data_IF_468530307933
#
_entry.id   IF_468530307933
#
_cell.length_a   1.000
_cell.length_b   1.000
_cell.length_c   1.000
_cell.angle_alpha   90.00
_cell.angle_beta   90.00
_cell.angle_gamma   90.00
#
_symmetry.space_group_name_H-M   'P 1'
#
loop_
_entity.id
_entity.type
_entity.pdbx_description
1 polymer ?
#
# COMPACT_ATOMS: atom_id res chain seq x y z
N UNK A 1 15.41 -10.05 -9.56
CA UNK A 1 16.04 -10.70 -8.98
C UNK A 1 15.11 -11.77 -8.25
N UNK A 2 15.49 -13.03 -8.55
CA UNK A 2 14.63 -14.21 -8.08
C UNK A 2 14.66 -14.13 -6.69
N UNK A 3 14.07 -13.64 -5.62
CA UNK A 3 13.98 -13.77 -4.33
C UNK A 3 13.45 -15.42 -4.19
N UNK A 4 14.38 -15.90 -3.28
CA UNK A 4 13.67 -17.56 -2.77
C UNK A 4 12.52 -17.23 -2.27
N UNK A 5 11.45 -17.79 -2.50
CA UNK A 5 9.79 -17.34 -2.15
C UNK A 5 9.43 -18.04 -0.45
N UNK A 6 10.39 -19.09 -0.51
CA UNK A 6 10.74 -19.58 1.32
C UNK A 6 11.22 -18.51 2.47
N UNK A 7 11.81 -17.41 2.09
CA UNK A 7 11.91 -16.20 2.58
C UNK A 7 11.28 -15.41 3.04
N UNK A 8 10.04 -15.28 2.57
CA UNK A 8 8.40 -14.85 2.68
C UNK A 8 7.71 -15.65 3.23
N UNK A 9 7.68 -17.07 3.43
CA UNK A 9 6.79 -17.95 4.32
C UNK A 9 6.73 -17.49 5.82
N UNK A 10 7.74 -17.38 6.73
CA UNK A 10 7.39 -16.64 7.82
C UNK A 10 6.48 -15.22 7.83
N UNK A 11 6.54 -14.11 6.85
CA UNK A 11 6.02 -13.02 7.07
C UNK A 11 4.72 -13.31 6.15
N UNK A 12 4.39 -13.91 5.69
CA UNK A 12 3.09 -14.44 5.12
C UNK A 12 2.53 -15.35 6.46
N UNK A 13 3.03 -16.02 6.91
CA UNK A 13 1.95 -16.46 7.95
C UNK A 13 1.88 -15.47 9.19
N UNK A 14 2.87 -14.58 9.75
CA UNK A 14 2.39 -13.87 10.28
C UNK A 14 1.51 -12.61 9.84
N UNK A 15 1.19 -12.28 8.93
CA UNK A 15 0.44 -11.76 8.21
C UNK A 15 -1.26 -12.05 8.36
N UNK A 16 -1.36 -13.72 7.73
CA UNK A 16 -2.09 -14.19 8.06
C UNK A 16 -2.88 -14.25 9.32
N UNK A 17 -1.99 -14.51 10.27
CA UNK A 17 -2.42 -14.81 12.12
C UNK A 17 -2.23 -13.70 12.60
N UNK A 18 -2.33 -12.86 12.28
CA UNK A 18 -2.36 -11.47 13.10
C UNK A 18 -3.14 -10.79 13.72
N UNK A 19 -2.78 -10.30 15.19
CA UNK A 19 -3.64 -9.72 15.95
C UNK A 19 -2.96 -9.09 16.88
N UNK A 20 -2.04 -8.58 15.97
CA UNK A 20 -1.38 -6.58 16.26
C UNK A 20 -1.98 -5.84 15.36
N UNK A 21 -1.87 -5.25 15.58
CA UNK A 21 -2.21 -3.64 14.55
C UNK A 21 -0.59 -3.61 13.60
N UNK A 22 -1.00 -4.01 12.81
CA UNK A 22 -0.48 -3.88 11.98
C UNK A 22 -0.56 -2.66 10.14
N UNK A 23 0.50 -1.97 10.07
CA UNK A 23 1.01 -1.25 9.02
C UNK A 23 1.91 -1.42 7.89
N UNK A 24 1.60 -1.58 6.66
CA UNK A 24 2.09 -2.30 5.59
C UNK A 24 2.43 -1.08 4.67
N UNK A 25 3.80 -0.57 4.82
CA UNK A 25 3.72 0.32 3.82
C UNK A 25 4.48 -0.09 2.20
N UNK A 26 4.01 0.77 0.87
CA UNK A 26 4.73 0.59 -0.64
C UNK A 26 5.48 -1.05 -0.42
N UNK A 27 5.88 -1.39 -0.31
CA UNK A 27 6.84 -3.00 -1.19
C UNK A 27 6.31 -3.75 0.30
N UNK A 28 5.78 -3.59 0.98
CA UNK A 28 5.35 -4.38 1.96
C UNK A 28 3.50 -4.47 2.27
N UNK A 29 2.82 -3.29 1.76
CA UNK A 29 1.30 -3.46 1.45
C UNK A 29 1.29 -4.27 -0.06
N UNK A 30 2.43 -3.93 -1.69
CA UNK A 30 2.22 -5.30 -2.56
C UNK A 30 2.09 -6.72 -1.97
N UNK A 31 3.32 -6.55 -0.90
CA UNK A 31 3.52 -7.98 -0.25
C UNK A 31 1.85 -8.23 0.50
N UNK A 32 1.06 -7.69 0.97
CA UNK A 32 0.18 -8.38 1.19
C UNK A 32 -1.11 -8.90 -0.10
N UNK A 33 -1.38 -7.71 -1.01
CA UNK A 33 -1.88 -7.71 -2.38
C UNK A 33 -1.16 -9.50 -2.76
N UNK A 34 0.05 -9.68 -2.85
CA UNK A 34 0.32 -11.26 -3.19
C UNK A 34 0.12 -12.35 -2.21
N UNK A 35 0.17 -12.43 -0.69
CA UNK A 35 -0.17 -13.03 0.09
C UNK A 35 -1.25 -13.73 0.41
N UNK A 36 -2.22 -12.53 -0.11
CA UNK A 36 -3.81 -12.84 0.15
C UNK A 36 -4.99 -13.51 -1.41
N UNK A 37 -4.01 -12.89 -2.41
CA UNK A 37 -4.58 -13.65 -3.82
C UNK A 37 -4.14 -14.28 -4.28
N UNK A 38 -3.00 -15.08 -3.53
CA UNK A 38 -2.14 -15.97 -4.33
C UNK A 38 -1.66 -17.50 -2.29
N UNK A 39 -1.85 -18.36 -3.13
CA UNK A 39 -0.93 -19.40 -2.06
C UNK A 39 0.68 -19.22 -2.29
N UNK A 40 1.11 -18.69 -1.97
CA UNK A 40 2.80 -18.13 -2.55
C UNK A 40 3.65 -19.44 -2.30
N UNK A 41 3.20 -20.94 -1.72
CA UNK A 41 3.88 -21.94 -1.60
C UNK A 41 3.46 -23.02 -3.17
N UNK A 42 2.34 -22.12 -3.44
CA UNK A 42 2.14 -23.01 -5.07
C UNK A 42 2.59 -22.40 -6.07
N UNK A 43 3.77 -21.55 -6.32
CA UNK A 43 3.81 -20.32 -7.48
C UNK A 43 5.07 -20.66 -7.20
N UNK A 44 6.13 -20.42 -8.25
CA UNK A 44 7.48 -20.56 -8.49
C UNK A 44 7.90 -19.05 -8.53
N UNK A 45 7.50 -18.01 -8.40
CA UNK A 45 8.35 -17.15 -8.01
C UNK A 45 6.68 -15.44 -7.78
N UNK A 46 7.19 -14.88 -7.17
CA UNK A 46 6.30 -13.55 -7.24
C UNK A 46 6.64 -12.70 -8.36
N UNK A 47 6.02 -12.55 -9.46
CA UNK A 47 6.30 -11.55 -10.00
C UNK A 47 5.96 -10.06 -10.23
N UNK A 48 6.42 -8.76 -10.30
CA UNK A 48 6.77 -7.68 -10.63
C UNK A 48 5.22 -7.79 -11.06
N UNK A 49 4.42 -6.63 -10.68
CA UNK A 49 2.90 -6.06 -10.98
C UNK A 49 3.41 -4.07 -11.17
N UNK A 50 4.10 -4.25 -12.36
CA UNK A 50 4.15 -2.51 -12.89
C UNK A 50 3.11 -2.04 -13.15
N UNK A 51 3.05 -0.30 -12.21
CA UNK A 51 2.08 0.21 -13.09
C UNK A 51 1.54 0.25 -14.36
N UNK A 52 0.80 0.94 -14.98
CA UNK A 52 0.35 0.98 -16.07
C UNK A 52 1.03 1.44 -16.65
N UNK A 53 1.38 0.66 -18.47
CA UNK A 53 2.56 1.68 -19.23
C UNK A 53 2.10 3.11 -19.56
N UNK A 54 3.03 3.93 -19.97
CA UNK A 54 2.92 5.13 -20.16
C UNK A 54 2.26 5.49 -21.61
N UNK A 55 1.19 6.20 -21.85
CA UNK A 55 0.27 6.59 -22.74
C UNK A 55 1.02 8.12 -23.97
N UNK A 56 0.59 8.27 -25.02
CA UNK A 56 1.57 8.76 -25.50
C UNK A 56 2.18 10.16 -25.41
N UNK A 57 3.47 10.81 -25.37
CA UNK A 57 3.61 11.93 -24.95
C UNK A 57 4.03 12.18 -23.51
N UNK A 58 3.79 11.07 -22.73
CA UNK A 58 3.99 11.32 -21.03
C UNK A 58 5.71 10.67 -20.88
N UNK A 59 6.37 11.40 -20.04
CA UNK A 59 7.32 11.40 -20.15
C UNK A 59 7.89 10.02 -19.01
N UNK A 60 9.06 9.18 -19.44
CA UNK A 60 9.16 8.18 -18.27
C UNK A 60 9.97 9.12 -17.25
N UNK A 61 9.55 9.32 -16.10
CA UNK A 61 10.45 9.93 -15.23
C UNK A 61 11.96 9.13 -14.98
N UNK A 62 12.04 8.02 -14.94
CA UNK A 62 12.91 7.19 -14.70
C UNK A 62 13.50 5.83 -15.56
N UNK A 63 13.70 6.05 -16.76
CA UNK A 63 13.73 5.30 -18.43
C UNK A 63 14.87 4.86 -18.14
N UNK A 64 16.13 4.54 -17.03
CA UNK A 64 16.82 3.41 -16.70
C UNK A 64 16.78 2.59 -15.64
N UNK A 65 15.71 3.13 -14.90
CA UNK A 65 14.94 2.24 -13.46
C UNK A 65 14.65 1.07 -14.06
N UNK A 66 13.58 -0.01 -12.91
CA UNK A 66 13.30 -0.64 -12.93
C UNK A 66 12.02 -0.40 -13.84
N UNK A 67 11.41 -1.48 -14.78
CA UNK A 67 10.42 -1.15 -15.78
C UNK A 67 10.17 0.45 -16.50
N UNK A 68 10.79 0.21 -17.43
CA UNK A 68 11.41 1.21 -18.65
C UNK A 68 9.95 1.49 -19.44
N UNK A 69 9.06 2.40 -19.86
CA UNK A 69 7.96 2.39 -20.90
C UNK A 69 6.78 2.28 -19.73
N UNK A 70 7.05 2.28 -18.28
CA UNK A 70 5.53 2.61 -17.23
C UNK A 70 5.75 3.39 -16.85
N UNK A 71 4.30 3.96 -16.23
CA UNK A 71 4.03 5.24 -15.90
C UNK A 71 4.75 4.89 -14.09
N UNK A 72 4.77 5.84 -12.68
CA UNK A 72 5.56 5.71 -11.64
C UNK A 72 4.80 7.08 -10.91
N UNK A 73 4.54 6.55 -9.60
CA UNK A 73 4.41 7.84 -8.94
C UNK A 73 5.50 8.43 -8.23
N UNK A 74 6.45 9.35 -8.21
CA UNK A 74 7.30 9.96 -7.45
C UNK A 74 7.14 11.11 -7.30
N UNK A 75 6.88 11.97 -5.90
CA UNK A 75 6.75 12.85 -5.11
C UNK A 75 4.95 12.61 -4.64
N UNK A 76 4.89 14.26 -4.06
CA UNK A 76 3.34 13.87 -3.56
C UNK A 76 2.30 13.96 -4.42
N UNK A 77 1.52 13.39 -4.03
CA UNK A 77 0.21 12.72 -4.71
C UNK A 77 -1.42 13.14 -3.99
N UNK A 78 -2.49 14.15 -4.70
CA UNK A 78 -3.50 13.96 -3.76
C UNK A 78 -4.19 12.36 -3.62
N UNK A 79 -4.35 11.82 -2.52
CA UNK A 79 -4.92 10.56 -2.67
C UNK A 79 -6.49 10.73 -2.28
N UNK A 80 -7.45 10.02 -3.27
CA UNK A 80 -8.74 10.74 -2.60
C UNK A 80 -8.69 9.25 -1.59
N UNK A 81 -9.85 9.47 -0.89
CA UNK A 81 -10.73 8.53 0.40
C UNK A 81 -11.55 8.06 -0.38
N UNK A 82 -12.04 6.87 -0.49
CA UNK A 82 -13.07 5.99 -1.29
C UNK A 82 -13.74 5.36 0.02
N UNK A 83 -13.41 5.20 0.88
CA UNK A 83 -13.70 4.86 2.21
C UNK A 83 -13.47 5.58 3.50
N UNK A 84 -14.52 6.15 4.03
CA UNK A 84 -14.43 6.43 5.81
C UNK A 84 -13.87 5.60 6.64
N UNK A 85 -12.69 5.80 7.19
CA UNK A 85 -12.18 4.51 8.12
C UNK A 85 -11.06 5.94 9.37
N UNK A 86 -11.08 5.32 10.50
CA UNK A 86 -10.53 6.09 11.59
C UNK A 86 -9.00 6.41 11.37
N UNK A 87 -8.28 5.28 10.23
CA UNK A 87 -6.98 5.92 9.59
C UNK A 87 -6.78 7.65 8.98
N UNK A 88 -7.92 7.87 8.36
CA UNK A 88 -7.67 9.12 7.62
C UNK A 88 -8.78 9.92 8.67
N UNK A 89 -8.78 10.21 9.99
CA UNK A 89 -9.72 10.82 10.78
C UNK A 89 -8.81 12.07 10.94
N UNK A 90 -9.78 13.18 10.25
CA UNK A 90 -9.49 14.48 10.56
C UNK A 90 -8.31 14.90 9.81
N UNK A 91 -8.30 14.34 8.51
CA UNK A 91 -7.40 14.58 6.93
C UNK A 91 -8.95 15.06 6.16
N UNK A 92 -8.49 16.03 5.05
CA UNK A 92 -9.13 16.76 3.91
C UNK A 92 -9.25 15.34 3.33
N UNK A 93 -10.20 15.30 2.26
CA UNK A 93 -10.22 14.49 0.85
C UNK A 93 -10.50 15.16 -0.21
N UNK A 94 -9.43 15.08 -1.28
CA UNK A 94 -8.00 14.50 -0.89
C UNK A 94 -7.04 15.08 0.09
N UNK A 95 -6.58 14.04 0.50
CA UNK A 95 -4.95 14.42 1.47
C UNK A 95 -3.64 13.73 0.57
N UNK A 96 -2.88 14.53 0.86
CA UNK A 96 -1.50 14.61 0.18
C UNK A 96 -0.45 13.76 0.84
N UNK A 97 0.09 12.77 0.26
CA UNK A 97 1.20 12.01 0.83
C UNK A 97 2.06 11.56 -0.38
N UNK A 98 3.47 11.28 0.01
CA UNK A 98 4.69 10.79 -0.46
C UNK A 98 4.67 9.47 -1.21
N UNK A 99 4.58 9.76 -2.75
CA UNK A 99 4.56 8.34 -3.43
C UNK A 99 5.91 7.85 -3.63
N UNK A 100 6.59 6.92 -3.84
CA UNK A 100 7.51 6.60 -4.39
C UNK A 100 7.44 5.04 -5.32
N UNK A 101 6.86 4.78 -6.27
CA UNK A 101 6.49 3.33 -6.69
C UNK A 101 6.56 3.34 -7.66
N UNK A 102 6.70 1.80 -8.68
CA UNK A 102 6.73 1.65 -9.75
C UNK A 102 5.44 0.24 -9.98
N UNK A 103 5.42 -0.50 -9.02
CA UNK A 103 4.74 -1.20 -8.66
C UNK A 103 3.23 -1.24 -8.00
N UNK A 104 2.29 -1.64 -8.85
CA UNK A 104 1.11 -1.63 -7.75
C UNK A 104 0.04 -3.49 -7.58
N UNK A 105 -0.79 -3.25 -6.83
CA UNK A 105 -1.45 -4.05 -5.97
C UNK A 105 -2.83 -4.03 -7.44
N UNK A 106 -2.73 -4.80 -8.13
CA UNK A 106 -3.90 -5.16 -9.54
C UNK A 106 -5.11 -5.44 -8.54
N UNK A 107 -5.00 -6.39 -8.06
CA UNK A 107 -6.42 -6.98 -7.60
C UNK A 107 -6.65 -6.92 -5.97
N UNK A 108 -7.39 -6.40 -5.41
CA UNK A 108 -7.99 -6.00 -4.26
C UNK A 108 -7.99 -7.46 -3.50
N UNK A 109 -7.34 -8.16 -2.22
CA UNK A 109 -7.39 -9.33 -1.85
C UNK A 109 -8.71 -9.37 -0.95
N UNK A 110 -9.39 -11.08 -1.66
CA UNK A 110 -10.48 -11.32 -0.83
C UNK A 110 -10.52 -10.55 0.79
N UNK A 111 -11.64 -10.35 1.69
CA UNK A 111 -11.70 -9.70 3.08
C UNK A 111 -11.08 -8.55 3.15
N UNK A 112 -10.43 -7.53 2.01
CA UNK A 112 -10.19 -6.42 2.50
C UNK A 112 -11.06 -5.56 1.55
N UNK A 113 -11.23 -4.37 2.28
CA UNK A 113 -12.32 -3.02 1.80
C UNK A 113 -10.74 -1.87 1.25
N UNK A 114 -11.66 -1.70 0.12
CA UNK A 114 -10.26 -0.36 -0.35
C UNK A 114 -10.84 0.79 0.23
N UNK A 115 -10.10 1.29 0.68
CA UNK A 115 -9.70 2.59 1.46
C UNK A 115 -9.26 4.46 1.10
N UNK A 116 -8.61 3.95 0.35
CA UNK A 116 -7.70 5.07 -0.90
C UNK A 116 -7.47 4.87 -2.44
N UNK A 117 -7.43 5.52 -3.17
CA UNK A 117 -7.23 5.91 -4.55
C UNK A 117 -6.44 6.50 -4.85
N UNK A 118 -5.53 7.49 -6.15
CA UNK A 118 -5.33 7.80 -7.18
C UNK A 118 -5.44 7.40 -8.52
N UNK A 119 -5.85 8.35 -9.11
CA UNK A 119 -6.51 7.91 -10.75
C UNK A 119 -5.56 6.99 -11.42
N UNK A 120 -4.17 6.59 -11.29
CA UNK A 120 -3.39 5.51 -11.62
C UNK A 120 -2.86 4.33 -10.86
N UNK A 121 -2.77 4.32 -9.66
CA UNK A 121 -3.35 3.66 -8.24
C UNK A 121 -4.35 3.24 -8.14
N UNK A 122 -5.22 2.06 -8.10
CA UNK A 122 -6.51 1.88 -7.76
C UNK A 122 -6.32 1.53 -6.45
N UNK A 123 -5.64 1.14 -5.61
CA UNK A 123 -5.28 0.38 -4.59
C UNK A 123 -4.14 1.16 -3.08
N UNK A 124 -4.25 2.25 -3.20
CA UNK A 124 -3.36 2.89 -2.40
C UNK A 124 -3.41 2.92 -1.03
N UNK A 125 -4.82 2.59 -0.22
CA UNK A 125 -4.99 2.10 0.71
C UNK A 125 -5.85 1.21 0.82
N UNK A 126 -5.77 0.18 1.88
CA UNK A 126 -6.78 -0.87 2.00
C UNK A 126 -6.29 -1.30 3.67
N UNK A 127 -7.33 -2.07 4.16
CA UNK A 127 -7.52 -2.74 5.19
C UNK A 127 -8.16 -4.03 5.26
N UNK A 128 -8.00 -5.11 5.99
CA UNK A 128 -8.51 -6.69 6.20
C UNK A 128 -9.67 -6.21 7.11
N UNK A 129 -10.96 -6.45 6.82
CA UNK A 129 -12.48 -6.69 7.12
C UNK A 129 -12.19 -6.68 8.84
N UNK A 130 -11.56 -8.16 8.76
CA UNK A 130 -11.78 -8.84 10.25
C UNK A 130 -10.19 -8.69 11.22
N UNK A 131 -9.10 -8.24 10.35
CA UNK A 131 -7.78 -8.42 11.16
C UNK A 131 -7.54 -6.86 11.52
N UNK A 132 -7.00 -6.38 12.20
CA UNK A 132 -6.01 -5.14 12.46
C UNK A 132 -5.00 -4.64 11.89
N UNK A 133 -4.95 -4.61 10.25
CA UNK A 133 -4.30 -5.16 9.43
C UNK A 133 -4.56 -4.09 7.78
N UNK A 134 -3.62 -3.44 8.40
CA UNK A 134 -3.58 -2.08 6.96
C UNK A 134 -2.59 -2.04 5.70
N UNK A 135 -2.63 -1.69 4.80
CA UNK A 135 -2.08 -1.48 3.64
C UNK A 135 -1.62 -0.03 3.19
N UNK A 136 -1.03 0.67 3.16
CA UNK A 136 -0.28 1.88 1.95
C UNK A 136 0.34 1.74 1.40
N UNK A 137 -0.19 2.39 0.11
CA UNK A 137 0.86 2.20 -0.98
C UNK A 137 2.12 3.53 -0.99
N UNK A 138 1.29 4.54 -0.47
CA UNK A 138 2.29 5.61 -0.10
C UNK A 138 2.94 5.58 1.13
N UNK A 139 3.65 6.47 0.98
CA UNK A 139 4.65 6.53 2.42
C UNK A 139 4.35 7.63 3.34
N UNK A 140 3.19 7.27 4.11
CA UNK A 140 3.08 8.38 5.70
C UNK A 140 4.17 8.93 6.03
N UNK A 141 5.22 7.97 6.23
CA UNK A 141 6.34 8.51 7.13
C UNK A 141 7.70 9.46 6.53
N UNK A 142 7.26 9.96 5.18
CA UNK A 142 7.99 10.40 4.32
C UNK A 142 7.41 12.05 4.12
N UNK A 143 6.61 12.53 5.62
CA UNK A 143 5.70 13.65 5.66
C UNK A 143 6.77 14.64 5.78
N UNK A 144 6.80 16.07 5.34
CA UNK A 144 6.97 17.37 5.32
C UNK A 144 6.39 18.34 5.77
N UNK A 145 6.70 19.30 6.17
CA UNK A 145 6.02 20.49 6.58
C UNK A 145 4.96 21.33 6.06
N UNK A 146 5.54 21.09 4.68
CA UNK A 146 4.64 21.60 3.35
C UNK A 146 3.40 20.84 3.01
N UNK A 147 3.61 19.22 3.60
CA UNK A 147 2.67 17.90 3.43
C UNK A 147 2.31 16.97 4.39
N UNK A 148 1.81 17.92 5.45
CA UNK A 148 1.78 16.82 6.86
C UNK A 148 1.19 15.77 7.03
N UNK A 149 0.17 15.56 5.73
CA UNK A 149 -1.42 14.72 6.72
C UNK A 149 -0.49 13.28 6.75
N UNK A 150 0.58 12.64 6.31
CA UNK A 150 1.53 11.37 6.66
C UNK A 150 1.44 11.22 8.36
N UNK A 151 2.22 12.20 8.54
CA UNK A 151 2.24 12.62 10.28
C UNK A 151 0.47 11.86 11.06
N UNK A 152 -0.65 12.51 10.31
CA UNK A 152 -2.05 12.42 11.17
C UNK A 152 -1.87 10.69 10.92
N UNK A 153 -1.93 10.22 9.95
CA UNK A 153 -1.81 8.91 9.28
C UNK A 153 -1.12 8.15 10.09
N UNK A 154 0.08 8.32 10.78
CA UNK A 154 0.56 7.79 12.01
C UNK A 154 0.28 7.67 13.26
N UNK A 155 -0.15 9.08 13.35
CA UNK A 155 -0.99 9.42 14.63
C UNK A 155 -1.94 8.35 14.77
N UNK A 156 -3.06 8.62 13.79
CA UNK A 156 -4.72 8.05 13.75
C UNK A 156 -3.97 6.36 14.08
N UNK A 157 -3.13 5.72 13.11
CA UNK A 157 -2.69 4.48 13.12
C UNK A 157 -2.41 4.04 14.83
N UNK A 158 -1.63 5.03 15.20
CA UNK A 158 -0.78 4.61 16.64
C UNK A 158 -2.06 4.32 17.91
N UNK A 159 -2.74 5.54 17.50
CA UNK A 159 -4.14 5.60 18.43
C UNK A 159 -5.12 4.45 18.51
N UNK A 160 -5.41 3.55 16.92
CA UNK A 160 -5.92 2.41 16.84
C UNK A 160 -5.08 1.22 16.92
N UNK A 161 -4.14 1.35 17.13
CA UNK A 161 -2.60 0.43 17.89
C UNK A 161 -2.82 0.13 19.14
N UNK A 162 -3.17 1.35 19.93
CA UNK A 162 -2.97 1.61 21.77
C UNK A 162 -4.87 1.53 22.33
N UNK A 163 -5.48 1.85 21.14
CA UNK A 163 -7.23 1.82 22.25
C UNK A 163 -7.67 0.38 21.97
N UNK A 164 -6.96 -1.06 22.47
CA UNK A 164 -7.30 -1.96 23.15
C UNK A 164 -8.42 -2.14 24.39
N UNK A 165 -9.46 -1.58 23.93
CA UNK A 165 -10.90 -2.15 24.40
C UNK A 165 -11.17 -3.45 23.43
N UNK A 166 -10.47 -4.93 23.67
CA UNK A 166 -11.39 -6.36 23.25
C UNK A 166 -12.04 -6.46 24.10
N UNK A 167 -13.57 -6.33 23.65
CA UNK A 167 -14.68 -7.58 24.06
C UNK A 167 -14.81 -8.70 23.54
#
# INVERSE_FOLDING_TARGET
QDYDLRSFYPLNDLLHQTTIPTLAICGSHQLIGFFFNLDIRKVECLEDQPMRKLRPGEPDPSPTAYHPGYYKEEGFYPITIVKDDPLFEGLSNPFWARESHYCEVKQLPPNFELLASTPECRIQAMRHCNKPLYGTQFHPEAYVDAYPDGKRILENFFKLAGTRRFS
#
